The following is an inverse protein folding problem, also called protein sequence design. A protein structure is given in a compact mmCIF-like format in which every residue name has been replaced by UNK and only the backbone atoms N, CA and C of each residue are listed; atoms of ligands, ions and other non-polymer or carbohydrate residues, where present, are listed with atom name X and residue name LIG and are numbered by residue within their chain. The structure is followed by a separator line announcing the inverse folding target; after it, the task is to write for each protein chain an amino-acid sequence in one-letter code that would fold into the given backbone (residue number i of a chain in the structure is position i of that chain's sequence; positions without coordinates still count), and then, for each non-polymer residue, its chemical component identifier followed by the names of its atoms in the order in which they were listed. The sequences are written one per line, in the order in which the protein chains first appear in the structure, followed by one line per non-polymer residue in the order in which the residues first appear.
data_IF_973097946077
#
_entry.id   IF_973097946077
#
_cell.length_a   1.000
_cell.length_b   1.000
_cell.length_c   1.000
_cell.angle_alpha   90.00
_cell.angle_beta   90.00
_cell.angle_gamma   90.00
#
_symmetry.space_group_name_H-M   'P 1'
#
loop_
_entity.id
_entity.type
_entity.pdbx_description
1 polymer ?
#
# COMPACT_ATOMS: atom_id res chain seq x y z
N UNK A 1 -12.65 13.02 6.11
CA UNK A 1 -13.80 11.57 6.35
C UNK A 1 -12.24 10.59 6.02
N UNK A 2 -11.52 9.92 6.90
CA UNK A 2 -11.15 8.65 6.61
C UNK A 2 -11.59 7.88 6.32
N UNK A 3 -10.80 7.17 5.08
CA UNK A 3 -11.19 5.78 4.92
C UNK A 3 -11.37 5.03 5.53
N UNK A 4 -12.81 4.06 5.45
CA UNK A 4 -12.23 2.44 6.06
C UNK A 4 -11.36 1.85 5.66
N UNK A 5 -10.65 0.75 6.70
CA UNK A 5 -9.78 -0.45 6.17
C UNK A 5 -10.38 -1.22 4.61
N UNK A 6 -11.51 -1.28 4.41
CA UNK A 6 -11.93 -2.24 3.09
C UNK A 6 -11.32 -1.16 2.13
N UNK A 7 -11.99 0.52 2.36
CA UNK A 7 -12.03 1.15 1.12
C UNK A 7 -10.64 1.45 0.87
N UNK A 8 -9.53 2.00 1.87
CA UNK A 8 -8.37 1.61 1.61
C UNK A 8 -7.81 0.64 0.86
N UNK A 9 -7.97 -0.90 1.03
CA UNK A 9 -7.35 -1.68 0.65
C UNK A 9 -8.27 -2.10 -1.22
N UNK A 10 -9.47 -1.41 -1.56
CA UNK A 10 -9.93 -1.46 -2.94
C UNK A 10 -9.29 -0.15 -3.52
N UNK A 11 -9.34 0.63 -2.71
CA UNK A 11 -8.06 1.94 -3.64
C UNK A 11 -6.75 1.50 -4.16
N UNK A 12 -6.17 0.86 -2.91
CA UNK A 12 -5.08 0.28 -3.33
C UNK A 12 -4.35 -0.63 -4.03
N UNK A 13 -6.20 -1.73 -4.42
CA UNK A 13 -5.63 -2.76 -5.24
C UNK A 13 -6.07 -2.27 -7.05
N UNK A 14 -6.69 -0.72 -6.87
CA UNK A 14 -7.08 -0.10 -8.42
C UNK A 14 -6.35 0.70 -8.75
N UNK A 15 -5.00 1.07 -7.53
CA UNK A 15 -3.94 1.52 -7.94
C UNK A 15 -2.53 1.21 -7.83
N UNK A 16 -2.43 -0.70 -7.45
CA UNK A 16 -1.34 -1.76 -7.46
C UNK A 16 -0.04 -1.14 -7.85
N UNK A 17 -0.60 -1.09 -9.73
CA UNK A 17 0.69 -0.27 -10.14
C UNK A 17 1.13 0.74 -9.88
N UNK A 18 0.41 2.22 -9.45
CA UNK A 18 0.48 3.36 -9.56
C UNK A 18 1.96 3.52 -8.20
N UNK A 19 1.46 2.65 -7.04
CA UNK A 19 1.97 2.64 -6.30
C UNK A 19 2.98 1.55 -5.61
N UNK A 20 3.47 0.55 -6.97
CA UNK A 20 4.30 -0.29 -6.86
C UNK A 20 5.76 0.38 -6.55
N UNK A 21 6.53 -0.79 -6.06
CA UNK A 21 8.26 0.30 -6.39
C UNK A 21 8.90 -0.27 -7.25
N UNK A 22 9.71 0.62 -8.11
CA UNK A 22 10.27 0.34 -9.14
C UNK A 22 11.11 -0.44 -8.98
N UNK A 23 12.12 -1.34 -7.71
CA UNK A 23 12.76 -1.62 -7.21
C UNK A 23 12.34 -3.01 -6.97
N UNK A 24 11.17 -3.23 -6.55
CA UNK A 24 10.45 -4.79 -6.47
C UNK A 24 9.04 -4.70 -7.69
N UNK A 25 9.29 -4.81 -8.29
CA UNK A 25 8.02 -4.43 -9.76
C UNK A 25 6.59 -5.78 -9.20
N UNK A 26 5.07 -4.85 -9.24
CA UNK A 26 4.17 -6.05 -8.60
C UNK A 26 4.25 -5.62 -7.06
N UNK A 27 5.32 -5.11 -6.09
CA UNK A 27 4.56 -4.96 -5.06
C UNK A 27 5.15 -3.38 -4.57
N UNK A 28 3.99 -2.83 -3.54
CA UNK A 28 4.28 -1.81 -2.62
C UNK A 28 4.58 -2.32 -1.49
N UNK A 29 6.17 -1.49 -1.68
CA UNK A 29 6.52 -1.32 -0.09
C UNK A 29 6.46 -0.30 0.70
N UNK A 30 6.60 -0.23 2.14
CA UNK A 30 6.42 1.14 3.20
C UNK A 30 7.37 2.16 2.70
N UNK A 31 8.78 1.61 2.01
CA UNK A 31 9.95 2.28 1.92
C UNK A 31 9.88 2.95 0.60
N UNK A 32 9.12 2.63 -0.19
CA UNK A 32 8.47 3.73 -1.28
C UNK A 32 7.35 4.35 -1.01
N UNK A 33 6.39 3.55 -0.82
CA UNK A 33 5.42 4.65 0.09
C UNK A 33 6.09 6.24 0.41
N UNK A 34 6.81 6.07 1.54
CA UNK A 34 7.74 6.99 1.86
C UNK A 34 8.60 7.61 1.21
N UNK A 35 8.81 7.57 -0.22
CA UNK A 35 9.21 8.19 -0.82
C UNK A 35 8.54 8.60 -1.85
N UNK A 36 7.30 8.52 -1.87
CA UNK A 36 5.61 9.53 -2.98
C UNK A 36 5.44 10.60 -1.67
N UNK A 37 5.67 9.99 -0.32
CA UNK A 37 4.91 10.72 1.02
C UNK A 37 6.06 12.14 0.73
N UNK A 38 7.31 11.80 0.58
CA UNK A 38 8.56 13.09 0.59
C UNK A 38 8.42 13.60 -0.23
N UNK A 39 7.90 13.50 -1.89
CA UNK A 39 7.97 13.86 -2.78
C UNK A 39 8.70 13.77 -3.57
N UNK A 40 9.50 12.95 -3.11
CA UNK A 40 10.86 12.16 -4.27
C UNK A 40 10.57 11.74 -5.12
N UNK A 41 9.44 10.84 -5.80
CA UNK A 41 8.75 10.20 -6.98
C UNK A 41 8.70 10.85 -8.21
N UNK A 42 9.26 12.76 -8.22
CA UNK A 42 9.30 13.63 -8.81
C UNK A 42 7.69 13.82 -9.35
N UNK A 43 7.34 14.44 -10.34
CA UNK A 43 5.95 14.49 -10.86
C UNK A 43 5.39 13.98 -11.65
N UNK A 44 5.67 12.56 -10.96
CA UNK A 44 4.71 11.22 -11.30
C UNK A 44 3.32 11.41 -10.36
N UNK A 45 3.43 11.77 -9.24
CA UNK A 45 2.40 11.82 -8.09
C UNK A 45 2.20 12.57 -7.95
N UNK A 46 0.86 13.11 -7.37
CA UNK A 46 0.19 14.63 -6.95
C UNK A 46 0.01 14.06 -5.11
N UNK A 47 -0.66 15.23 -5.11
CA UNK A 47 -0.77 15.91 -3.76
C UNK A 47 -1.82 14.46 -3.23
N UNK A 48 -2.57 14.20 -3.94
CA UNK A 48 -3.66 12.92 -3.26
C UNK A 48 -2.67 11.26 -3.27
N UNK A 49 -2.00 11.43 -4.47
CA UNK A 49 -0.73 10.34 -3.89
C UNK A 49 -0.24 10.47 -2.87
N UNK A 50 0.25 11.31 -2.62
CA UNK A 50 0.87 11.45 -0.95
C UNK A 50 -0.39 11.50 -0.03
N UNK A 51 -0.98 11.81 -0.20
CA UNK A 51 -1.99 12.02 1.25
C UNK A 51 -2.47 10.06 1.39
N UNK A 52 -3.11 9.99 0.22
CA UNK A 52 -2.90 8.44 0.39
C UNK A 52 -1.82 7.33 1.12
N UNK A 53 -0.88 7.45 0.26
CA UNK A 53 0.33 6.95 0.91
C UNK A 53 0.44 6.82 2.06
N UNK A 54 0.16 8.59 2.95
CA UNK A 54 0.57 9.04 4.34
C UNK A 54 -0.69 7.94 5.10
N UNK A 55 -1.51 7.97 4.41
CA UNK A 55 -2.84 7.36 5.45
C UNK A 55 -2.29 5.98 5.19
N UNK A 56 -2.06 5.49 4.73
CA UNK A 56 -1.64 4.11 4.24
C UNK A 56 -0.22 3.92 5.46
N UNK A 57 0.55 5.05 5.79
CA UNK A 57 1.43 4.44 6.39
C UNK A 57 1.26 4.48 8.03
N UNK A 58 0.22 5.61 7.67
CA UNK A 58 -0.17 6.16 9.32
C UNK A 58 -1.30 4.41 10.19
N UNK A 59 -1.48 3.90 9.41
CA UNK A 59 -2.25 2.35 9.72
C UNK A 59 -1.68 1.31 9.99
N UNK A 60 -0.48 1.48 11.04
CA UNK A 60 0.24 0.19 11.44
C UNK A 60 -0.21 -0.97 11.57
N UNK A 61 -1.53 -0.91 12.04
CA UNK A 61 -2.34 -2.29 11.99
C UNK A 61 -3.07 -2.64 10.69
N UNK A 62 -3.72 -1.60 9.76
CA UNK A 62 -3.63 -2.18 8.15
C UNK A 62 -2.65 -2.90 7.56
N UNK A 63 -1.29 -2.27 7.75
CA UNK A 63 -0.20 -2.83 7.15
C UNK A 63 -0.06 -3.79 7.65
N UNK A 64 0.10 -4.44 8.55
CA UNK A 64 0.77 -5.49 9.37
C UNK A 64 -0.19 -6.63 9.14
N UNK A 65 -1.79 -6.48 8.98
CA UNK A 65 -2.75 -7.18 8.35
C UNK A 65 -2.10 -7.13 6.69
N UNK A 66 -2.19 -6.89 6.29
CA UNK A 66 -2.30 -7.04 4.73
C UNK A 66 -0.48 -7.40 4.56
N UNK A 67 0.62 -7.25 5.02
CA UNK A 67 2.27 -7.77 4.54
C UNK A 67 1.89 -8.88 5.28
N UNK A 68 1.66 -9.91 4.76
CA UNK A 68 1.25 -11.38 5.10
C UNK A 68 2.00 -11.79 4.07
N UNK A 69 3.49 -12.71 3.79
CA UNK A 69 3.53 -13.97 2.72
C UNK A 69 2.26 -15.25 2.72
N UNK A 70 3.14 -16.44 1.67
CA UNK A 70 2.46 -17.15 1.90
C UNK A 70 2.76 -18.07 3.19
N UNK A 71 3.39 -17.71 4.14
CA UNK A 71 3.58 -18.60 5.49
C UNK A 71 2.99 -17.76 6.90
N UNK A 72 2.60 -16.50 6.55
CA UNK A 72 1.85 -15.94 7.41
C UNK A 72 3.16 -14.85 7.90
N UNK A 73 4.13 -14.79 7.22
CA UNK A 73 5.32 -13.80 7.56
C UNK A 73 5.19 -12.74 7.09
N UNK A 74 5.60 -11.44 7.83
CA UNK A 74 6.02 -10.09 7.12
C UNK A 74 6.97 -10.05 6.32
N UNK A 75 6.56 -9.77 4.85
CA UNK A 75 7.91 -9.57 4.45
C UNK A 75 8.56 -8.29 4.03
N UNK A 76 7.65 -7.24 4.42
CA UNK A 76 7.66 -5.89 3.49
C UNK A 76 7.21 -5.91 2.37
N UNK A 77 6.56 -6.21 1.85
CA UNK A 77 6.00 -6.25 0.20
C UNK A 77 4.73 -6.56 0.20
N UNK A 78 3.75 -6.16 -0.39
CA UNK A 78 2.19 -6.21 -0.34
C UNK A 78 1.99 -6.41 -1.72
N UNK A 79 1.97 -7.71 -2.14
CA UNK A 79 1.13 -7.84 -3.70
C UNK A 79 -0.81 -7.44 -3.91
N UNK A 80 -0.69 -7.76 -4.65
CA UNK A 80 -2.68 -8.19 -5.29
C UNK A 80 -3.17 -9.23 -4.53
N UNK A 81 -2.34 -10.48 -4.39
CA UNK A 81 -3.32 -11.29 -3.17
C UNK A 81 -3.22 -10.83 -2.02
N UNK A 82 -2.20 -10.32 -1.33
CA UNK A 82 -2.47 -10.02 -0.27
C UNK A 82 -3.47 -8.99 0.18
N UNK A 83 -3.70 -8.28 -0.86
CA UNK A 83 -5.35 -7.36 -0.55
C UNK A 83 -6.09 -8.26 -1.05
N UNK A 84 -6.20 -8.69 -2.00
CA UNK A 84 -7.48 -10.01 -1.88
C UNK A 84 -7.59 -10.51 -0.74
N UNK A 85 -6.70 -11.01 -0.17
CA UNK A 85 -6.79 -11.85 1.23
C UNK A 85 -7.58 -11.12 2.28
N UNK A 86 -6.66 -9.82 2.70
CA UNK A 86 -7.63 -8.87 3.42
C UNK A 86 -9.06 -8.88 2.90
N UNK A 87 -9.20 -8.39 1.76
CA UNK A 87 -10.82 -7.96 1.41
C UNK A 87 -11.98 -9.18 1.87
N UNK A 88 -10.82 -10.70 1.67
CA UNK A 88 -11.92 -12.02 1.62
C UNK A 88 -11.96 -12.24 2.83
N UNK A 89 -11.14 -11.69 4.51
CA UNK A 89 -11.20 -12.23 5.29
C UNK A 89 -12.24 -11.41 6.25
N UNK A 90 -13.01 -10.18 5.70
CA UNK A 90 -13.99 -9.18 6.30
C UNK A 90 -15.53 -9.76 6.18
#
# INVERSE_FOLDING_TARGET
MSLDNVSLALLLSQNLQRFSDPETPGFITSDFLMVIVKGQGGNKFTQADQALALEILSRNEFLSTIDLDSNNQRDGKIDLNDIHRYIDSL
#
